data_IF_171923168665
#
_entry.id   IF_171923168665
#
_cell.length_a   1.000
_cell.length_b   1.000
_cell.length_c   1.000
_cell.angle_alpha   90.00
_cell.angle_beta   90.00
_cell.angle_gamma   90.00
#
_symmetry.space_group_name_H-M   'P 1'
#
loop_
_entity.id
_entity.type
_entity.pdbx_description
1 polymer ?
#
# COMPACT_ATOMS: atom_id res chain seq x y z
N UNK A 1 16.65 10.62 33.80
CA UNK A 1 16.11 10.57 35.15
C UNK A 1 16.82 9.89 36.31
N UNK A 2 17.73 10.25 36.85
CA UNK A 2 18.35 9.29 37.99
C UNK A 2 17.53 9.26 38.93
N UNK A 3 17.32 7.82 39.20
CA UNK A 3 16.15 6.84 40.17
C UNK A 3 15.46 6.24 39.77
N UNK A 4 15.26 6.03 38.52
CA UNK A 4 13.52 5.15 38.14
C UNK A 4 14.49 4.34 37.34
N UNK A 5 13.89 2.90 37.58
CA UNK A 5 15.15 1.09 37.15
C UNK A 5 14.25 1.55 35.58
N UNK A 6 13.40 1.83 35.00
CA UNK A 6 12.95 2.16 33.85
C UNK A 6 12.35 3.32 33.56
N UNK A 7 12.08 3.92 31.93
CA UNK A 7 11.74 4.97 31.30
C UNK A 7 10.34 4.23 30.80
N UNK A 8 9.28 5.07 32.02
CA UNK A 8 7.38 4.66 31.88
C UNK A 8 6.78 4.98 30.88
N UNK A 9 7.57 6.06 29.82
CA UNK A 9 7.11 6.09 28.40
C UNK A 9 7.47 4.78 27.57
N UNK A 10 8.38 4.39 27.79
CA UNK A 10 8.62 2.70 27.29
C UNK A 10 8.57 1.79 27.57
N UNK A 11 7.69 1.74 29.10
CA UNK A 11 7.75 0.68 29.56
C UNK A 11 5.61 0.70 29.31
N UNK A 12 5.06 1.83 29.03
CA UNK A 12 3.68 1.97 28.52
C UNK A 12 3.60 1.88 27.41
N UNK A 13 4.44 1.65 26.24
CA UNK A 13 4.29 1.49 24.90
C UNK A 13 5.29 -0.10 24.60
N UNK A 14 5.55 -0.42 25.68
CA UNK A 14 5.95 -1.74 25.50
C UNK A 14 4.82 -2.54 25.96
N UNK A 15 3.82 -2.41 27.39
CA UNK A 15 2.66 -2.92 27.46
C UNK A 15 1.28 -2.57 26.52
N UNK A 16 1.49 -1.91 25.74
CA UNK A 16 0.54 -1.84 24.49
C UNK A 16 0.86 -2.60 23.36
N UNK A 17 2.19 -2.95 23.33
CA UNK A 17 2.56 -3.51 21.57
C UNK A 17 2.96 -5.19 22.37
N UNK A 18 2.97 -5.65 23.34
CA UNK A 18 3.33 -6.89 24.30
C UNK A 18 1.90 -7.47 24.46
N UNK A 19 1.59 -8.19 23.84
CA UNK A 19 0.16 -8.89 23.92
C UNK A 19 -0.02 -10.30 24.78
N UNK A 20 1.42 -10.84 25.28
CA UNK A 20 1.85 -11.90 25.99
C UNK A 20 2.37 -11.30 27.12
N UNK A 21 1.66 -12.64 27.94
CA UNK A 21 2.06 -12.07 29.76
C UNK A 21 3.42 -12.45 30.13
N UNK A 22 4.44 -11.45 29.99
CA UNK A 22 6.02 -12.02 30.00
C UNK A 22 5.94 -11.44 31.22
N UNK A 23 7.06 -11.83 31.89
CA UNK A 23 7.49 -11.10 33.45
C UNK A 23 7.63 -9.61 33.40
N UNK A 24 8.21 -8.83 32.56
CA UNK A 24 8.34 -7.66 32.35
C UNK A 24 7.18 -6.75 32.19
N UNK A 25 6.08 -7.40 31.30
CA UNK A 25 4.53 -6.87 31.37
C UNK A 25 4.19 -7.16 32.69
N UNK A 26 3.88 -8.30 33.66
CA UNK A 26 3.76 -8.25 34.76
C UNK A 26 3.98 -7.08 36.01
N UNK A 27 5.83 -7.29 35.39
CA UNK A 27 6.61 -6.34 36.69
C UNK A 27 5.81 -4.59 35.98
N UNK A 28 5.91 -4.36 34.87
CA UNK A 28 5.33 -2.68 34.84
C UNK A 28 3.76 -2.84 35.26
N UNK A 29 2.83 -3.30 35.12
CA UNK A 29 1.60 -3.72 35.67
C UNK A 29 1.41 -3.60 36.94
N UNK A 30 2.78 -3.72 38.10
CA UNK A 30 2.52 -4.06 39.36
C UNK A 30 3.04 -3.07 40.00
N UNK A 31 3.84 -1.86 38.92
CA UNK A 31 4.18 -0.40 39.06
C UNK A 31 2.90 0.13 38.60
N UNK A 32 1.94 -0.27 38.48
CA UNK A 32 0.76 0.94 37.86
C UNK A 32 1.36 1.53 36.51
N UNK A 33 1.55 1.11 35.91
CA UNK A 33 2.52 1.13 34.65
C UNK A 33 0.81 0.89 33.94
N UNK A 34 0.32 1.78 32.98
CA UNK A 34 -1.06 1.88 31.94
C UNK A 34 -0.69 1.35 30.02
N UNK A 35 -0.90 0.71 29.60
CA UNK A 35 -0.77 0.58 28.25
C UNK A 35 -0.75 1.88 27.87
N UNK A 36 0.26 2.62 26.71
CA UNK A 36 0.29 3.81 25.90
C UNK A 36 -1.02 3.27 24.80
N UNK A 37 -2.03 4.87 24.97
CA UNK A 37 -2.26 4.68 23.70
C UNK A 37 -1.90 4.80 22.66
N UNK A 38 -2.31 4.15 21.66
CA UNK A 38 -2.02 3.79 19.98
C UNK A 38 -1.74 5.56 19.43
N UNK A 39 -0.46 5.70 18.74
CA UNK A 39 -0.43 7.28 18.58
C UNK A 39 -1.19 7.06 17.26
N UNK A 40 -1.59 8.44 16.80
CA UNK A 40 -2.99 8.96 15.75
C UNK A 40 -1.85 10.37 15.50
N UNK A 41 -2.63 10.28 14.25
CA UNK A 41 -1.99 11.90 13.30
C UNK A 41 -1.29 11.45 12.40
N UNK A 42 -0.50 12.27 11.46
CA UNK A 42 0.16 12.04 10.16
C UNK A 42 2.02 11.80 10.52
N UNK A 43 2.58 10.95 10.12
CA UNK A 43 3.77 10.91 10.84
C UNK A 43 5.13 10.56 9.38
N UNK A 44 5.71 11.83 9.38
CA UNK A 44 7.15 11.71 8.05
C UNK A 44 7.56 10.82 8.13
N UNK A 45 8.49 10.27 7.49
CA UNK A 45 9.60 9.30 6.88
C UNK A 45 10.18 9.67 5.76
N UNK A 46 10.41 10.80 5.45
CA UNK A 46 11.18 11.55 3.93
C UNK A 46 12.41 10.65 3.73
N UNK A 47 13.25 9.94 4.59
CA UNK A 47 14.16 9.47 4.80
C UNK A 47 14.36 7.80 3.72
N UNK A 48 12.81 7.52 3.62
CA UNK A 48 12.13 6.04 3.72
C UNK A 48 11.23 6.76 2.25
N UNK A 49 11.18 7.58 2.04
CA UNK A 49 10.01 8.22 1.23
C UNK A 49 8.87 7.69 1.90
N UNK A 50 8.04 7.79 2.43
CA UNK A 50 7.38 7.11 3.46
C UNK A 50 5.93 8.68 4.20
N UNK A 51 5.37 7.87 4.48
CA UNK A 51 4.06 8.64 5.33
C UNK A 51 3.50 7.88 6.00
N UNK A 52 2.86 7.92 7.18
CA UNK A 52 1.77 6.99 7.88
C UNK A 52 1.08 8.13 8.53
N UNK A 53 -0.60 7.41 8.21
CA UNK A 53 -1.43 8.54 8.82
C UNK A 53 -2.08 7.20 9.58
N UNK A 54 -2.41 7.60 10.35
CA UNK A 54 -3.13 7.14 11.59
C UNK A 54 -4.46 7.76 12.49
N UNK A 55 -5.52 7.35 12.34
CA UNK A 55 -6.77 7.26 12.71
C UNK A 55 -7.75 5.95 13.52
N UNK A 56 -7.88 6.57 14.49
CA UNK A 56 -8.20 5.25 15.54
C UNK A 56 -8.12 3.78 15.41
N UNK A 57 -8.40 3.11 14.80
CA UNK A 57 -7.96 1.70 14.90
C UNK A 57 -8.22 1.46 13.39
N UNK A 58 -7.70 2.34 12.60
CA UNK A 58 -7.17 2.40 10.83
C UNK A 58 -5.84 2.76 10.45
N UNK A 59 -5.14 2.41 9.64
CA UNK A 59 -3.85 3.12 9.12
C UNK A 59 -3.70 3.56 7.79
N UNK A 60 -2.79 3.74 7.16
CA UNK A 60 -2.76 4.00 6.23
C UNK A 60 -1.26 4.67 5.85
N UNK A 61 0.06 3.23 5.30
CA UNK A 61 1.03 3.73 4.54
C UNK A 61 1.00 4.19 3.49
N UNK A 62 2.09 5.10 2.84
CA UNK A 62 2.35 6.13 2.20
C UNK A 62 3.50 5.66 1.46
N UNK A 63 4.16 5.21 0.43
CA UNK A 63 5.36 5.01 0.03
C UNK A 63 5.52 4.98 -1.56
N UNK A 64 6.32 5.67 -1.70
CA UNK A 64 7.31 6.03 -2.94
C UNK A 64 8.46 6.22 -2.80
N UNK A 65 9.65 6.24 -3.85
CA UNK A 65 11.36 6.49 -4.11
C UNK A 65 11.75 7.25 -5.09
N UNK A 66 12.96 7.72 -4.80
CA UNK A 66 13.76 8.90 -5.41
C UNK A 66 15.15 8.00 -6.17
N UNK A 67 15.98 9.13 -5.90
CA UNK A 67 17.40 8.91 -6.48
C UNK A 67 18.32 7.91 -5.33
N UNK A 68 17.45 8.50 -3.59
CA UNK A 68 18.09 8.13 -2.53
C UNK A 68 17.83 6.87 -2.00
N UNK A 69 16.16 6.77 -2.47
CA UNK A 69 15.93 5.87 -1.76
C UNK A 69 15.07 4.86 -2.67
N UNK A 70 15.47 3.26 -2.45
CA UNK A 70 14.94 2.64 -3.38
C UNK A 70 13.56 2.35 -3.43
N UNK A 71 13.27 1.96 -4.44
CA UNK A 71 11.81 1.74 -4.95
C UNK A 71 10.99 -0.05 -4.17
N UNK A 72 12.41 -0.78 -4.56
CA UNK A 72 12.14 -1.89 -4.13
C UNK A 72 13.51 -2.61 -4.40
N UNK A 73 13.94 -3.88 -3.21
CA UNK A 73 15.09 -4.40 -3.62
C UNK A 73 14.50 -5.82 -3.78
N UNK A 74 14.64 -6.23 -5.28
CA UNK A 74 13.98 -7.15 -6.09
C UNK A 74 15.33 -8.35 -6.51
N UNK A 75 14.98 -9.57 -5.73
CA UNK A 75 15.76 -10.81 -5.59
C UNK A 75 15.23 -11.73 -6.82
N UNK A 76 16.22 -12.42 -7.42
CA UNK A 76 15.26 -13.89 -8.41
C UNK A 76 14.44 -14.68 -7.18
N UNK A 77 15.12 -14.74 -6.18
CA UNK A 77 14.43 -16.04 -5.61
C UNK A 77 13.54 -15.69 -4.69
N UNK A 78 13.33 -14.77 -3.96
CA UNK A 78 12.99 -14.08 -2.96
C UNK A 78 11.53 -13.07 -3.01
N UNK A 79 12.20 -11.90 -3.61
CA UNK A 79 11.38 -10.78 -3.97
C UNK A 79 11.34 -10.44 -5.16
N UNK A 80 10.61 -11.87 -6.30
CA UNK A 80 11.21 -11.32 -7.92
C UNK A 80 10.30 -10.64 -8.65
N UNK A 81 9.05 -10.40 -7.28
CA UNK A 81 7.78 -9.42 -8.23
C UNK A 81 7.66 -8.06 -7.43
N UNK A 82 8.61 -7.49 -6.51
CA UNK A 82 8.75 -6.38 -5.90
C UNK A 82 8.71 -5.08 -6.53
N UNK A 83 8.86 -5.06 -7.74
CA UNK A 83 9.29 -3.92 -8.47
C UNK A 83 7.99 -2.52 -8.59
N UNK A 84 7.36 -3.25 -8.44
CA UNK A 84 5.66 -2.09 -8.28
C UNK A 84 5.58 -1.11 -6.46
N UNK A 85 6.51 -2.03 -5.64
CA UNK A 85 6.04 -1.90 -4.27
C UNK A 85 5.86 -0.61 -3.48
N UNK A 86 6.49 0.94 -4.62
CA UNK A 86 6.47 2.08 -4.02
C UNK A 86 6.48 3.05 -5.29
N UNK A 87 5.61 2.41 -6.06
CA UNK A 87 5.01 3.38 -7.10
C UNK A 87 3.82 4.14 -6.62
N UNK A 88 4.01 5.19 -5.52
CA UNK A 88 2.49 5.83 -4.66
C UNK A 88 1.92 5.05 -4.36
N UNK A 89 2.21 3.68 -3.52
CA UNK A 89 0.94 2.76 -3.10
C UNK A 89 0.74 3.55 -1.67
N UNK A 90 -0.62 3.59 -1.69
CA UNK A 90 -1.32 3.72 -0.71
C UNK A 90 -2.03 2.02 0.35
N UNK A 91 -1.35 1.50 1.28
CA UNK A 91 -1.92 0.63 1.40
C UNK A 91 -3.03 1.00 2.95
N UNK A 92 -4.03 0.34 3.08
CA UNK A 92 -5.21 0.90 3.98
C UNK A 92 -5.32 -0.16 5.14
N UNK A 93 -5.02 0.01 6.22
CA UNK A 93 -5.23 -1.03 7.04
C UNK A 93 -6.19 -0.54 8.22
N UNK A 94 -7.39 -1.54 8.40
CA UNK A 94 -8.52 -0.98 8.99
C UNK A 94 -8.53 -2.46 9.61
N UNK A 95 -7.95 -3.05 10.16
CA UNK A 95 -8.17 -4.49 11.06
C UNK A 95 -6.49 -5.09 11.20
N UNK A 96 -6.10 -5.58 12.29
CA UNK A 96 -5.23 -6.02 12.98
C UNK A 96 -3.73 -6.37 12.45
N UNK A 97 -4.42 -6.97 11.13
CA UNK A 97 -3.23 -7.08 10.46
C UNK A 97 -3.12 -6.82 8.97
N UNK A 98 -2.21 -7.21 8.50
CA UNK A 98 -2.33 -7.46 6.51
C UNK A 98 -3.63 -8.02 6.02
N UNK A 99 -2.97 -9.11 6.58
CA UNK A 99 -3.88 -10.41 6.07
C UNK A 99 -5.31 -10.18 6.55
N UNK A 100 -5.64 -9.78 7.91
CA UNK A 100 -7.09 -9.41 7.76
C UNK A 100 -7.67 -8.14 7.35
N UNK A 101 -6.96 -7.38 6.47
CA UNK A 101 -7.04 -6.32 5.87
C UNK A 101 -7.03 -6.47 3.93
N UNK A 102 -7.27 -7.86 4.01
CA UNK A 102 -7.38 -8.42 2.96
C UNK A 102 -6.17 -8.74 1.98
N UNK A 103 -5.00 -8.91 2.74
CA UNK A 103 -3.80 -9.45 1.48
C UNK A 103 -3.60 -10.82 1.95
N UNK A 104 -3.57 -11.43 1.11
CA UNK A 104 -3.43 -12.94 0.27
C UNK A 104 -1.69 -13.21 -0.38
N UNK A 105 -0.67 -13.67 0.01
CA UNK A 105 0.09 -13.82 -0.46
C UNK A 105 -0.13 -14.89 -1.92
N UNK A 106 -0.63 -15.91 -1.96
CA UNK A 106 -1.60 -16.56 -2.76
C UNK A 106 -2.16 -15.61 -3.78
N UNK A 107 -1.78 -16.04 -5.22
CA UNK A 107 -3.21 -15.29 -6.13
C UNK A 107 -2.53 -13.97 -5.84
N UNK A 108 -1.24 -13.00 -5.45
CA UNK A 108 -1.87 -11.92 -5.52
C UNK A 108 -0.97 -11.59 -6.70
N UNK A 109 -1.62 -10.63 -7.75
CA UNK A 109 -1.79 -9.83 -8.81
C UNK A 109 -0.55 -8.50 -8.36
N UNK A 110 1.05 -9.04 -8.32
CA UNK A 110 2.37 -7.90 -7.83
C UNK A 110 2.11 -6.53 -9.05
N UNK A 111 1.50 -6.74 -10.21
CA UNK A 111 1.24 -5.35 -10.77
C UNK A 111 0.25 -4.38 -10.45
N UNK A 112 -0.51 -4.93 -9.46
CA UNK A 112 -1.55 -4.35 -8.85
C UNK A 112 -1.77 -4.22 -7.18
N UNK A 113 -0.50 -3.57 -6.86
CA UNK A 113 -0.56 -2.97 -5.25
C UNK A 113 -1.17 -2.00 -5.19
N UNK A 114 -2.29 -1.92 -3.97
CA UNK A 114 -3.23 -0.73 -3.55
C UNK A 114 -2.41 0.58 -3.83
N UNK A 115 -2.85 1.64 -4.38
CA UNK A 115 -2.55 2.87 -4.76
C UNK A 115 -1.34 3.23 -5.73
N UNK A 116 -0.58 2.13 -6.33
CA UNK A 116 0.13 1.98 -7.28
C UNK A 116 -0.14 2.21 -8.71
N UNK A 117 0.56 3.14 -9.10
CA UNK A 117 0.63 3.43 -10.90
C UNK A 117 1.53 2.34 -11.40
N UNK A 118 1.00 1.43 -12.23
CA UNK A 118 1.48 0.83 -13.12
C UNK A 118 1.32 0.24 -14.20
N UNK A 119 2.61 -0.37 -15.49
CA UNK A 119 2.07 -1.05 -16.37
C UNK A 119 2.08 -2.25 -15.84
N UNK A 120 0.64 -2.85 -16.12
CA UNK A 120 0.37 -3.91 -16.24
C UNK A 120 0.93 -5.47 -16.87
N UNK A 121 1.95 -5.59 -16.98
CA UNK A 121 3.24 -6.82 -17.26
C UNK A 121 2.90 -8.44 -16.86
N UNK A 122 2.94 -9.23 -18.04
CA UNK A 122 3.40 -10.10 -17.40
C UNK A 122 3.94 -11.13 -16.98
N UNK A 123 4.05 -11.76 -16.21
CA UNK A 123 5.40 -12.14 -14.73
C UNK A 123 6.51 -12.41 -15.15
N UNK A 124 6.97 -12.78 -16.97
CA UNK A 124 7.73 -12.65 -17.35
C UNK A 124 8.66 -11.73 -17.55
N UNK A 125 8.11 -10.53 -17.60
CA UNK A 125 8.47 -8.86 -17.79
C UNK A 125 8.31 -7.85 -16.45
N UNK A 126 7.70 -8.71 -15.59
CA UNK A 126 7.81 -8.06 -13.79
C UNK A 126 8.75 -8.74 -13.44
N UNK A 127 9.08 -9.58 -13.43
CA UNK A 127 10.35 -10.72 -12.91
C UNK A 127 11.78 -9.89 -12.61
N UNK A 128 12.64 -9.41 -11.89
CA UNK A 128 13.91 -8.93 -11.93
C UNK A 128 14.87 -9.52 -12.81
N UNK A 129 15.32 -8.49 -13.44
CA UNK A 129 15.67 -8.14 -15.11
C UNK A 129 17.18 -9.03 -14.86
N UNK A 130 17.71 -8.81 -13.46
CA UNK A 130 19.12 -8.82 -13.12
C UNK A 130 19.18 -10.70 -12.61
N UNK A 131 20.35 -11.18 -12.74
CA UNK A 131 20.75 -12.40 -11.73
C UNK A 131 21.33 -12.00 -10.12
N UNK A 132 20.59 -12.05 -9.17
CA UNK A 132 21.05 -11.28 -7.94
C UNK A 132 19.76 -10.65 -7.60
N UNK A 133 20.40 -9.18 -6.96
CA UNK A 133 19.46 -8.36 -6.47
C UNK A 133 19.92 -7.35 -7.17
N UNK A 134 18.10 -6.76 -7.70
CA UNK A 134 18.02 -5.25 -8.57
C UNK A 134 17.90 -4.60 -7.35
N UNK A 135 18.53 -3.54 -7.58
CA UNK A 135 18.01 -2.16 -6.29
C UNK A 135 17.30 -1.05 -7.69
N UNK A 136 16.58 -0.82 -7.56
CA UNK A 136 15.57 0.18 -8.70
C UNK A 136 15.66 1.71 -7.58
N UNK A 137 16.12 2.52 -8.03
CA UNK A 137 16.07 4.00 -7.61
C UNK A 137 15.58 4.58 -9.01
N UNK A 138 14.58 5.94 -8.40
CA UNK A 138 14.32 6.84 -9.74
C UNK A 138 15.72 7.70 -10.37
N UNK A 139 15.68 8.29 -11.45
CA UNK A 139 16.14 9.45 -11.44
C UNK A 139 15.62 11.02 -11.01
N UNK A 140 14.06 10.77 -10.72
CA UNK A 140 13.86 11.84 -9.75
C UNK A 140 13.99 12.15 -8.55
N UNK A 141 14.21 13.08 -7.99
CA UNK A 141 14.85 13.35 -6.71
C UNK A 141 13.33 13.74 -5.99
N UNK A 142 12.24 13.89 -6.37
CA UNK A 142 10.72 14.47 -5.42
C UNK A 142 10.45 13.00 -5.34
N UNK A 143 10.55 12.77 -3.88
CA UNK A 143 9.20 12.17 -2.91
C UNK A 143 9.20 11.83 -1.97
N UNK A 144 8.03 12.08 -0.92
CA UNK A 144 8.24 12.43 0.36
C UNK A 144 6.88 13.12 0.69
N UNK A 145 6.89 13.49 2.38
CA UNK A 145 5.80 13.67 3.20
C UNK A 145 6.15 14.96 3.68
N UNK A 146 4.85 15.38 3.84
CA UNK A 146 4.70 16.65 5.16
C UNK A 146 3.25 16.62 5.92
N UNK A 147 3.53 16.87 6.96
CA UNK A 147 2.52 17.09 8.11
C UNK A 147 2.64 18.69 8.86
N UNK A 148 0.66 18.78 8.90
CA UNK A 148 0.38 19.74 9.26
C UNK A 148 -0.55 19.73 11.08
N UNK A 149 0.57 20.33 12.01
CA UNK A 149 0.28 20.09 13.30
C UNK A 149 0.11 18.31 13.56
N UNK A 150 1.06 17.97 13.17
CA UNK A 150 0.96 16.00 13.21
C UNK A 150 -0.15 15.44 12.97
N UNK A 151 -1.17 16.30 12.92
CA UNK A 151 -2.50 15.79 12.84
C UNK A 151 -2.99 15.42 11.06
N UNK A 152 -3.08 16.41 10.46
CA UNK A 152 -2.80 16.00 8.99
C UNK A 152 -1.63 15.74 8.12
N UNK A 153 -1.82 15.94 6.84
CA UNK A 153 -0.84 15.51 5.98
C UNK A 153 -0.73 15.16 4.69
N UNK A 154 0.33 15.25 3.84
CA UNK A 154 0.26 14.71 2.72
C UNK A 154 1.79 13.89 2.32
N UNK A 155 1.77 12.94 1.01
CA UNK A 155 2.79 12.55 0.50
C UNK A 155 2.33 12.78 -1.04
N UNK A 156 3.49 12.88 -1.39
CA UNK A 156 3.89 13.38 -3.15
C UNK A 156 4.86 12.66 -3.71
N UNK A 157 4.90 12.19 -5.12
CA UNK A 157 5.75 12.18 -5.25
C UNK A 157 6.25 12.14 -7.05
N UNK A 158 7.25 12.56 -7.85
CA UNK A 158 7.32 12.52 -9.37
C UNK A 158 7.88 10.84 -9.48
N UNK A 159 6.94 10.15 -10.05
CA UNK A 159 7.36 8.83 -10.38
C UNK A 159 8.18 9.27 -11.81
N UNK A 160 9.34 8.36 -11.98
CA UNK A 160 9.90 7.76 -12.81
C UNK A 160 10.80 6.42 -13.03
N UNK A 161 10.46 5.39 -13.84
CA UNK A 161 10.63 4.40 -14.24
C UNK A 161 12.69 4.16 -14.50
N UNK A 162 13.00 3.46 -13.71
CA UNK A 162 14.94 3.04 -13.94
C UNK A 162 14.66 2.71 -15.45
N UNK A 163 15.73 3.09 -16.06
CA UNK A 163 15.82 2.96 -17.37
C UNK A 163 16.88 1.47 -17.44
N UNK A 164 15.74 0.14 -17.36
CA UNK A 164 16.73 -0.83 -16.80
C UNK A 164 16.39 -2.05 -18.27
N UNK A 165 16.97 -2.73 -18.38
CA UNK A 165 16.19 -3.88 -19.20
C UNK A 165 14.85 -4.56 -18.44
N UNK A 166 13.71 -4.31 -19.23
CA UNK A 166 12.37 -4.97 -19.04
C UNK A 166 11.98 -4.00 -18.15
N UNK A 167 12.48 -2.31 -18.31
CA UNK A 167 11.37 -1.42 -17.52
C UNK A 167 11.45 -0.60 -18.59
N UNK A 168 10.14 0.30 -18.62
CA UNK A 168 10.07 1.47 -19.73
C UNK A 168 10.41 3.30 -18.72
N UNK A 169 11.55 2.73 -19.50
CA UNK A 169 12.14 4.35 -18.66
C UNK A 169 11.61 5.10 -19.15
N UNK A 170 10.49 5.95 -20.32
CA UNK A 170 10.07 7.41 -19.84
C UNK A 170 8.70 7.01 -19.44
N UNK A 171 8.48 5.93 -18.63
CA UNK A 171 7.23 5.64 -17.87
C UNK A 171 7.47 6.67 -16.35
N UNK A 172 6.51 8.15 -16.49
CA UNK A 172 6.02 8.83 -15.79
C UNK A 172 4.84 9.00 -15.20
N UNK A 173 4.94 9.62 -14.00
CA UNK A 173 3.58 10.24 -13.62
C UNK A 173 3.92 11.22 -11.99
N UNK A 174 3.07 11.97 -12.13
CA UNK A 174 2.79 12.55 -10.73
C UNK A 174 1.80 12.05 -9.95
N UNK A 175 2.26 11.86 -8.26
CA UNK A 175 1.05 11.26 -7.88
C UNK A 175 0.83 12.27 -6.25
N UNK A 176 0.13 12.71 -5.82
CA UNK A 176 -0.36 13.41 -4.31
C UNK A 176 -1.29 12.22 -3.13
N UNK A 177 -1.02 12.28 -2.50
CA UNK A 177 -2.07 12.00 -1.41
C UNK A 177 -2.28 13.10 -0.72
N UNK A 178 -3.17 13.47 -0.11
CA UNK A 178 -3.76 13.82 1.06
C UNK A 178 -4.81 13.57 2.21
N UNK A 179 -4.29 13.43 3.17
CA UNK A 179 -4.98 12.68 4.57
C UNK A 179 -5.10 13.43 5.51
N UNK A 180 -6.67 13.96 6.10
CA UNK A 180 -7.19 14.43 6.68
C UNK A 180 -8.22 14.00 7.27
N UNK A 181 -8.96 14.07 8.63
CA UNK A 181 -10.25 13.46 8.94
C UNK A 181 -9.63 11.53 9.07
N UNK A 182 -10.88 11.29 8.31
CA UNK A 182 -10.90 10.06 7.73
C UNK A 182 -10.93 9.62 6.29
N UNK A 183 -10.41 10.45 5.98
CA UNK A 183 -10.32 10.59 4.24
C UNK A 183 -8.84 10.32 3.59
N UNK A 184 -8.66 10.39 2.23
CA UNK A 184 -7.75 10.33 1.66
C UNK A 184 -8.32 11.07 0.25
N UNK A 185 -7.98 11.96 -0.42
CA UNK A 185 -7.41 13.10 -1.76
C UNK A 185 -6.71 12.06 -2.56
N UNK A 186 -6.67 11.26 -3.49
CA UNK A 186 -5.79 10.56 -4.49
C UNK A 186 -5.57 11.08 -5.36
N UNK A 187 -4.68 11.71 -6.07
CA UNK A 187 -4.18 12.51 -7.20
C UNK A 187 -3.30 11.99 -8.38
N UNK A 188 -3.59 11.35 -9.42
CA UNK A 188 -2.23 11.28 -10.64
C UNK A 188 -2.77 11.99 -11.38
N UNK A 189 -1.48 12.61 -11.86
CA UNK A 189 -1.67 13.68 -13.11
C UNK A 189 -0.43 13.08 -13.96
N UNK A 190 -0.04 13.94 -15.36
CA UNK A 190 1.05 13.09 -15.85
C UNK A 190 1.13 12.10 -16.27
N UNK A 191 0.34 11.10 -16.50
CA UNK A 191 0.66 9.43 -16.78
C UNK A 191 1.02 9.27 -18.14
N UNK A 192 2.02 9.02 -18.29
CA UNK A 192 2.62 8.88 -19.53
C UNK A 192 4.15 8.01 -19.48
N UNK A 193 3.87 7.21 -20.65
CA UNK A 193 4.88 6.27 -21.22
C UNK A 193 4.69 5.46 -22.82
N UNK A 194 5.73 4.78 -23.07
CA UNK A 194 6.08 4.49 -24.79
C UNK A 194 5.48 3.04 -24.95
N UNK A 195 5.06 2.52 -23.78
CA UNK A 195 4.69 1.27 -24.03
C UNK A 195 2.72 1.07 -24.20
N UNK A 196 3.11 0.57 -25.19
CA UNK A 196 1.51 0.21 -26.27
C UNK A 196 1.07 -0.96 -26.20
N UNK A 197 2.16 -1.80 -25.61
CA UNK A 197 1.57 -3.31 -25.45
C UNK A 197 0.80 -4.13 -24.23
N UNK A 198 1.03 -2.77 -23.14
CA UNK A 198 0.77 -3.41 -21.70
C UNK A 198 -0.40 -2.10 -21.01
N UNK A 199 -1.58 -2.43 -20.45
CA UNK A 199 -2.26 -1.40 -20.25
C UNK A 199 -1.73 -0.42 -18.92
N UNK A 200 -1.41 0.63 -18.71
CA UNK A 200 -1.05 1.57 -17.54
C UNK A 200 -2.73 1.93 -16.72
N UNK A 201 -2.25 1.03 -15.68
CA UNK A 201 -3.24 1.35 -14.48
C UNK A 201 -2.84 1.64 -12.99
N UNK A 202 -3.97 2.32 -12.83
CA UNK A 202 -3.84 2.87 -11.13
C UNK A 202 -4.59 1.84 -10.20
N UNK A 203 -4.49 1.27 -9.06
CA UNK A 203 -5.06 0.46 -8.72
C UNK A 203 -5.33 0.80 -7.33
N UNK A 204 -7.14 0.64 -7.03
CA UNK A 204 -7.51 1.26 -6.08
C UNK A 204 -7.22 0.50 -4.79
N UNK A 205 -7.51 -0.91 -4.90
CA UNK A 205 -7.70 -1.84 -3.90
C UNK A 205 -7.41 -3.54 -4.92
N UNK A 206 -6.88 -4.48 -3.54
CA UNK A 206 -6.96 -5.75 -4.25
C UNK A 206 -6.99 -6.30 -2.87
N UNK A 207 -7.40 -7.14 -2.69
CA UNK A 207 -8.22 -7.87 -1.42
C UNK A 207 -8.52 -9.48 -2.36
N UNK A 208 -8.02 -10.42 -0.86
CA UNK A 208 -8.59 -11.57 -1.01
C UNK A 208 -10.30 -11.73 -1.13
N UNK A 209 -10.88 -12.55 -2.01
CA UNK A 209 -12.26 -12.33 -1.93
C UNK A 209 -12.83 -14.02 -1.35
N UNK A 210 -13.50 -13.87 -0.39
CA UNK A 210 -14.15 -15.09 0.01
C UNK A 210 -15.54 -15.37 -0.48
N UNK A 211 -15.81 -16.39 -1.60
CA UNK A 211 -17.15 -16.76 -1.60
C UNK A 211 -18.20 -17.10 -0.41
N UNK A 212 -19.52 -16.68 -0.82
CA UNK A 212 -20.63 -16.44 0.47
C UNK A 212 -20.30 -15.55 1.59
N UNK A 213 -18.88 -15.00 1.68
CA UNK A 213 -19.02 -14.02 2.63
C UNK A 213 -18.70 -12.63 2.47
N UNK A 214 -17.74 -12.59 1.38
CA UNK A 214 -17.61 -11.08 1.08
C UNK A 214 -18.10 -10.82 0.40
N UNK A 215 -18.25 -9.59 -0.09
CA UNK A 215 -18.59 -8.48 -1.54
C UNK A 215 -18.29 -7.26 -1.63
N UNK A 216 -18.35 -6.71 -2.87
CA UNK A 216 -18.13 -5.48 -3.46
C UNK A 216 -19.21 -4.45 -3.36
N UNK A 217 -19.44 -3.94 -3.45
CA UNK A 217 -20.36 -2.66 -3.75
C UNK A 217 -19.88 -1.74 -4.71
N UNK A 218 -20.90 -1.35 -5.88
CA UNK A 218 -20.41 -0.79 -7.05
C UNK A 218 -21.78 0.23 -6.94
N UNK A 219 -21.99 0.93 -6.89
CA UNK A 219 -22.78 2.51 -7.38
C UNK A 219 -23.86 1.89 -6.43
N UNK A 220 -23.68 1.33 -5.26
CA UNK A 220 -24.88 0.71 -4.05
C UNK A 220 -25.25 -0.48 -3.96
N UNK A 221 -25.03 -0.85 -5.47
CA UNK A 221 -25.38 -2.58 -5.79
C UNK A 221 -24.16 -3.57 -5.47
N UNK A 222 -24.94 -4.56 -4.46
CA UNK A 222 -23.75 -6.09 -4.03
C UNK A 222 -23.40 -6.05 -5.11
N UNK A 223 -22.56 -6.91 -5.25
CA UNK A 223 -21.62 -7.93 -6.07
C UNK A 223 -21.11 -8.85 -5.20
N UNK A 224 -21.31 -9.88 -5.45
CA UNK A 224 -20.75 -11.42 -5.22
C UNK A 224 -20.12 -12.63 -6.19
N UNK A 225 -20.43 -12.47 -7.03
CA UNK A 225 -20.42 -13.37 -8.37
C UNK A 225 -18.91 -13.57 -8.57
N UNK A 226 -18.83 -14.54 -8.61
CA UNK A 226 -17.13 -14.74 -9.19
C UNK A 226 -17.29 -15.14 -10.64
N UNK A 227 -16.06 -14.20 -11.45
CA UNK A 227 -16.27 -13.93 -13.04
C UNK A 227 -16.77 -12.80 -13.41
N UNK A 228 -17.09 -12.00 -12.46
CA UNK A 228 -17.53 -10.49 -12.40
C UNK A 228 -16.09 -9.82 -13.34
N UNK A 229 -16.57 -9.10 -14.08
CA UNK A 229 -15.96 -8.23 -15.07
C UNK A 229 -16.79 -6.99 -15.51
N UNK A 230 -16.71 -5.93 -14.93
CA UNK A 230 -17.25 -5.07 -15.12
C UNK A 230 -16.31 -3.16 -15.51
N UNK A 231 -16.65 -2.91 -15.99
CA UNK A 231 -16.34 -1.24 -16.40
C UNK A 231 -16.96 -0.02 -16.56
N UNK A 232 -16.74 0.66 -15.73
CA UNK A 232 -17.71 1.82 -15.77
C UNK A 232 -16.86 2.77 -16.30
N UNK A 233 -17.49 3.73 -16.75
CA UNK A 233 -16.89 5.71 -17.16
C UNK A 233 -17.04 6.33 -15.25
N UNK A 234 -15.95 7.12 -15.19
CA UNK A 234 -16.20 8.09 -13.93
C UNK A 234 -16.34 9.16 -14.74
N UNK A 235 -16.72 10.52 -13.86
CA UNK A 235 -16.70 11.60 -14.42
C UNK A 235 -17.04 12.35 -12.66
N UNK A 236 -17.13 14.21 -12.68
CA UNK A 236 -16.89 14.61 -11.73
C UNK A 236 -18.62 14.41 -11.51
N UNK A 237 -19.12 14.08 -12.73
CA UNK A 237 -21.19 14.54 -12.81
C UNK A 237 -22.02 13.28 -12.24
N UNK A 238 -20.82 11.83 -12.62
CA UNK A 238 -21.34 10.57 -12.29
C UNK A 238 -20.10 10.08 -11.85
N UNK A 239 -19.82 10.22 -10.68
CA UNK A 239 -18.61 9.36 -9.91
C UNK A 239 -18.73 7.99 -9.87
N UNK A 240 -18.32 7.26 -9.93
CA UNK A 240 -18.41 5.49 -9.28
C UNK A 240 -17.67 5.84 -8.21
N UNK A 241 -18.75 5.08 -6.91
CA UNK A 241 -18.90 4.86 -5.57
C UNK A 241 -18.34 3.10 -5.89
N UNK A 242 -17.34 3.09 -5.12
CA UNK A 242 -16.91 1.75 -4.34
C UNK A 242 -16.79 1.30 -3.55
N UNK A 243 -17.04 0.40 -2.51
CA UNK A 243 -17.13 -0.15 -0.90
C UNK A 243 -16.50 -1.51 -1.59
N UNK A 244 -15.43 -1.45 -0.70
CA UNK A 244 -14.52 -2.70 -0.72
C UNK A 244 -14.78 -3.86 0.15
N UNK A 245 -14.51 -4.81 0.39
CA UNK A 245 -14.62 -6.10 1.67
C UNK A 245 -14.02 -5.22 2.90
N UNK A 246 -13.46 -4.68 3.06
CA UNK A 246 -13.28 -4.36 4.50
C UNK A 246 -13.64 -2.58 4.95
N UNK A 247 -15.16 -2.75 3.77
CA UNK A 247 -15.17 -1.28 4.45
C UNK A 247 -14.84 0.25 3.99
N UNK A 248 -14.34 0.25 3.15
CA UNK A 248 -13.43 1.52 2.37
C UNK A 248 -14.28 1.91 1.58
N UNK A 249 -14.26 3.32 1.28
CA UNK A 249 -15.34 4.11 0.33
C UNK A 249 -14.30 4.23 -0.70
N UNK A 250 -14.47 4.58 -1.69
CA UNK A 250 -13.61 4.88 -3.10
C UNK A 250 -15.26 5.47 -3.81
N UNK A 251 -14.50 7.21 -4.07
CA UNK A 251 -15.42 7.87 -5.20
C UNK A 251 -14.17 8.26 -5.69
N UNK A 252 -14.75 7.42 -7.45
CA UNK A 252 -13.64 7.99 -8.83
C UNK A 252 -14.73 9.18 -9.35
N UNK A 253 -13.57 9.71 -9.72
CA UNK A 253 -14.17 10.88 -10.57
C UNK A 253 -13.85 11.60 -11.93
N UNK A 254 -12.88 10.09 -12.05
CA UNK A 254 -12.41 10.59 -13.48
C UNK A 254 -11.69 9.15 -13.94
N UNK A 255 -11.77 9.13 -15.38
CA UNK A 255 -11.28 7.93 -16.15
C UNK A 255 -12.32 6.54 -16.50
N UNK A 256 -11.83 5.74 -15.97
CA UNK A 256 -12.76 4.47 -16.34
C UNK A 256 -11.81 3.33 -15.25
N UNK A 257 -12.83 2.70 -14.44
CA UNK A 257 -13.08 1.71 -13.03
C UNK A 257 -13.51 0.26 -13.98
N UNK A 258 -12.25 -0.25 -13.58
CA UNK A 258 -12.37 -1.80 -13.87
C UNK A 258 -12.11 -2.67 -12.66
N UNK A 259 -13.68 -3.09 -12.62
CA UNK A 259 -13.65 -3.97 -10.91
C UNK A 259 -14.03 -5.52 -11.66
N UNK A 260 -12.97 -6.29 -11.17
CA UNK A 260 -13.10 -7.85 -11.26
C UNK A 260 -13.31 -8.34 -9.71
N UNK A 261 -14.14 -9.60 -9.74
CA UNK A 261 -14.03 -10.44 -9.00
C UNK A 261 -13.26 -12.03 -9.76
N UNK A 262 -12.25 -12.25 -9.61
CA UNK A 262 -11.63 -13.87 -10.47
C UNK A 262 -10.62 -14.68 -9.57
N UNK A 263 -10.68 -15.53 -9.99
CA UNK A 263 -9.62 -16.22 -9.71
C UNK A 263 -8.02 -15.91 -9.75
N UNK A 264 -6.95 -15.95 -9.47
CA UNK A 264 -5.79 -15.51 -9.39
C UNK A 264 -4.74 -16.22 -8.95
N UNK A 265 -3.63 -16.94 -9.90
CA UNK A 265 -2.31 -17.94 -9.16
C UNK A 265 -1.31 -16.42 -9.22
N UNK A 266 -0.73 -16.83 -8.30
CA UNK A 266 0.42 -16.07 -7.56
C UNK A 266 1.60 -17.14 -8.00
N UNK A 267 2.41 -16.58 -9.01
CA UNK A 267 4.17 -17.70 -9.21
C UNK A 267 4.88 -17.49 -8.42
N UNK A 268 4.86 -16.45 -7.26
CA UNK A 268 5.68 -16.33 -6.32
C UNK A 268 6.03 -17.86 -5.75
N UNK A 269 5.05 -18.42 -4.87
CA UNK A 269 5.33 -19.68 -4.28
C UNK A 269 5.71 -20.87 -5.15
N UNK A 270 5.61 -21.05 -6.74
CA UNK A 270 6.26 -21.54 -7.43
C UNK A 270 7.83 -21.99 -6.69
N UNK A 271 8.75 -20.79 -6.52
CA UNK A 271 9.61 -20.85 -6.24
C UNK A 271 10.57 -20.64 -4.44
N UNK A 272 9.29 -21.23 -3.25
CA UNK A 272 9.82 -21.45 -2.19
C UNK A 272 9.99 -22.86 -2.67
N UNK A 273 11.39 -23.55 -2.29
CA UNK A 273 11.01 -25.26 -1.63
C UNK A 273 10.01 -25.21 -0.62
N UNK A 274 9.37 -26.10 -1.10
CA UNK A 274 8.97 -26.69 0.68
C UNK A 274 9.91 -26.86 1.46
N UNK A 275 9.93 -26.53 2.34
CA UNK A 275 10.42 -26.66 3.70
C UNK A 275 10.04 -27.33 4.79
#
# INVERSE_FOLDING_TARGET
DKGEPFDHQLAADYLRLCKRNTPEAAYFKQQGILPATAPQGFFVYNYGSAGIFRRNNWMVTLKGYNTDVWGAEIYTKDNRYGRYQSYGSVQIMGAPSRKASGYNENGWDWNRLPGTTTIHLPFELLNSPLPGTTMARSKEKFAGASSLKNQNGMFAMKLMERDLKNFTGDFVARKSVFCFDNRLICLGTDIKNSNSDYPTETTLFQHVFRPGKDFIRITGEKKQQIGLQQELPASDTQPVCLEDGCGNLYFVKDGKVKVQITEQESRHEKLRTPT
#
